data_IF_232587393863
#
_entry.id   IF_232587393863
#
_cell.length_a   1.000
_cell.length_b   1.000
_cell.length_c   1.000
_cell.angle_alpha   90.00
_cell.angle_beta   90.00
_cell.angle_gamma   90.00
#
_symmetry.space_group_name_H-M   'P 1'
#
loop_
_entity.id
_entity.type
_entity.pdbx_description
1 polymer ?
#
# COMPACT_ATOMS: atom_id res chain seq x y z
N UNK A 1 8.14 17.62 3.46
CA UNK A 1 8.09 16.42 3.39
C UNK A 1 6.64 16.16 4.81
N UNK A 2 5.35 15.71 3.92
CA UNK A 2 4.40 15.52 5.15
C UNK A 2 4.54 13.97 5.60
N UNK A 3 4.15 14.46 7.14
CA UNK A 3 4.09 13.28 7.86
C UNK A 3 3.60 11.97 6.99
N UNK A 4 4.11 10.72 7.18
CA UNK A 4 3.21 9.65 6.71
C UNK A 4 2.52 8.72 8.03
N UNK A 5 1.60 8.28 7.48
CA UNK A 5 0.47 8.21 9.28
C UNK A 5 0.76 6.59 9.46
N UNK A 6 0.45 6.46 10.75
CA UNK A 6 0.49 5.03 11.35
C UNK A 6 -0.87 4.48 11.44
N UNK A 7 -1.02 3.33 10.26
CA UNK A 7 -2.14 2.81 9.93
C UNK A 7 -1.69 1.39 9.36
N UNK A 8 -3.18 0.60 9.67
CA UNK A 8 -2.90 -0.52 9.56
C UNK A 8 -2.75 -1.26 7.91
N UNK A 9 -2.17 -2.12 7.66
CA UNK A 9 -2.15 -2.94 6.22
C UNK A 9 -3.36 -2.87 5.43
N UNK A 10 -4.39 -3.15 6.08
CA UNK A 10 -5.85 -3.07 4.79
C UNK A 10 -6.12 -1.55 4.87
N UNK A 11 -5.91 -0.41 5.74
CA UNK A 11 -5.81 0.99 5.54
C UNK A 11 -4.98 1.42 4.19
N UNK A 12 -4.17 0.53 4.26
CA UNK A 12 -3.07 0.62 2.95
C UNK A 12 -3.49 0.21 1.57
N UNK A 13 -3.96 -0.76 1.78
CA UNK A 13 -4.78 -1.67 0.89
C UNK A 13 -6.08 -1.19 0.19
N UNK A 14 -6.91 -0.67 0.85
CA UNK A 14 -7.48 -0.15 0.07
C UNK A 14 -7.60 1.04 -0.22
N UNK A 15 -6.16 1.72 0.23
CA UNK A 15 -5.99 3.29 -0.71
C UNK A 15 -5.17 3.55 -1.86
N UNK A 16 -4.50 2.13 -1.98
CA UNK A 16 -3.94 1.48 -3.52
C UNK A 16 -5.11 1.08 -4.00
N UNK A 17 -5.95 0.41 -3.41
CA UNK A 17 -6.69 0.35 -4.67
C UNK A 17 -7.88 1.50 -5.10
N UNK A 18 -7.90 2.65 -4.37
CA UNK A 18 -7.99 3.60 -4.63
C UNK A 18 -7.36 4.32 -5.66
N UNK A 19 -6.24 4.51 -5.84
CA UNK A 19 -5.10 4.73 -6.35
C UNK A 19 -5.25 4.11 -8.16
N UNK A 20 -6.54 2.89 -8.21
CA UNK A 20 -6.34 2.20 -9.45
C UNK A 20 -5.50 0.94 -9.37
N UNK A 21 -5.09 0.26 -8.21
CA UNK A 21 -4.14 -1.01 -8.09
C UNK A 21 -5.55 -1.94 -7.75
N UNK A 22 -5.24 -3.32 -8.31
CA UNK A 22 -6.25 -4.16 -8.40
C UNK A 22 -5.25 -5.46 -7.83
N UNK A 23 -6.04 -6.19 -6.36
CA UNK A 23 -5.40 -7.28 -6.00
C UNK A 23 -5.44 -8.76 -6.99
N UNK A 24 -4.01 -8.86 -7.05
CA UNK A 24 -3.76 -10.09 -8.21
C UNK A 24 -4.04 -11.40 -7.14
N UNK A 25 -3.42 -11.65 -6.48
CA UNK A 25 -3.60 -12.52 -5.45
C UNK A 25 -2.75 -12.64 -4.13
N UNK A 26 -3.37 -13.69 -3.39
CA UNK A 26 -2.83 -13.41 -1.45
C UNK A 26 -1.52 -14.88 -1.22
N UNK A 27 -0.65 -14.35 -0.71
CA UNK A 27 0.42 -15.60 0.14
C UNK A 27 0.12 -15.11 2.04
N UNK A 28 -0.37 -16.41 2.44
CA UNK A 28 -0.79 -15.78 3.54
C UNK A 28 -1.26 -14.55 3.95
N UNK A 29 -0.40 -13.47 4.68
CA UNK A 29 -0.94 -12.04 5.13
C UNK A 29 -0.26 -11.02 4.10
N UNK A 30 0.15 -11.61 3.03
CA UNK A 30 0.71 -11.00 1.68
C UNK A 30 -0.04 -10.30 0.87
N UNK A 31 -1.22 -9.44 0.59
CA UNK A 31 -1.53 -9.30 -0.56
C UNK A 31 -0.82 -8.26 -1.49
N UNK A 32 -0.72 -9.09 -2.78
CA UNK A 32 0.28 -8.57 -3.75
C UNK A 32 -0.91 -8.01 -4.81
N UNK A 33 -0.85 -6.77 -5.53
CA UNK A 33 -1.51 -5.77 -6.24
C UNK A 33 -0.17 -5.30 -7.31
N UNK A 34 -1.25 -5.12 -8.36
CA UNK A 34 -0.77 -4.28 -9.33
C UNK A 34 -1.38 -3.58 -9.99
N UNK A 35 -0.96 -2.33 -11.03
CA UNK A 35 -1.77 -1.14 -11.89
C UNK A 35 -1.76 -1.53 -13.29
N UNK A 36 -2.76 -1.07 -14.18
CA UNK A 36 -3.35 -1.19 -15.29
C UNK A 36 -1.91 -0.79 -16.06
N UNK A 37 -1.18 -1.10 -16.85
CA UNK A 37 0.10 -0.63 -17.31
C UNK A 37 1.38 -0.63 -16.80
N UNK A 38 1.58 -1.09 -15.51
CA UNK A 38 2.57 -1.56 -14.64
C UNK A 38 2.58 -3.10 -15.05
N UNK A 39 4.10 -3.30 -14.60
CA UNK A 39 4.64 -4.67 -14.62
C UNK A 39 5.05 -5.01 -13.37
N UNK A 40 5.08 -4.22 -12.46
CA UNK A 40 5.70 -4.43 -10.99
C UNK A 40 4.42 -4.61 -10.32
N UNK A 41 4.70 -5.30 -9.09
CA UNK A 41 4.02 -5.92 -8.06
C UNK A 41 3.90 -5.12 -7.07
N UNK A 42 2.97 -4.63 -6.61
CA UNK A 42 3.30 -3.74 -4.79
C UNK A 42 2.62 -5.05 -3.99
N UNK A 43 3.81 -4.98 -2.71
CA UNK A 43 2.89 -6.03 -1.76
C UNK A 43 2.61 -5.44 -0.50
N UNK A 44 1.46 -5.55 -0.12
CA UNK A 44 1.25 -5.23 1.61
C UNK A 44 0.95 -6.31 2.14
N UNK A 45 1.58 -6.46 3.28
CA UNK A 45 1.06 -7.24 4.54
C UNK A 45 -0.20 -7.02 5.41
N UNK A 46 -0.96 -7.50 5.63
CA UNK A 46 -1.96 -7.31 6.56
C UNK A 46 -2.20 -8.50 7.42
N UNK A 47 -1.61 -8.15 8.67
CA UNK A 47 -2.25 -8.28 10.09
C UNK A 47 -3.32 -7.85 10.92
N UNK A 48 -4.76 -7.84 10.36
CA UNK A 48 -6.03 -7.36 10.75
C UNK A 48 -5.56 -5.82 10.95
N UNK A 49 -5.99 -5.47 11.96
CA UNK A 49 -5.98 -4.22 12.47
C UNK A 49 -4.61 -3.13 12.88
N UNK A 50 -3.78 -3.95 12.60
CA UNK A 50 -2.25 -3.39 13.09
C UNK A 50 -1.40 -2.57 12.37
N UNK A 51 -1.16 -1.43 12.83
CA UNK A 51 -0.15 -0.73 11.82
C UNK A 51 0.84 -1.53 11.36
N UNK A 52 1.08 -0.49 10.18
CA UNK A 52 2.43 -1.57 9.77
C UNK A 52 3.60 -0.31 10.69
N UNK A 53 5.25 -0.92 10.20
CA UNK A 53 6.05 0.09 10.28
C UNK A 53 6.15 0.98 9.61
N UNK A 54 6.39 2.30 9.66
CA UNK A 54 6.68 3.41 9.00
C UNK A 54 7.52 2.89 7.91
N UNK A 55 9.29 2.11 8.15
CA UNK A 55 9.30 1.62 6.91
C UNK A 55 9.20 0.75 5.58
N UNK A 56 8.51 -0.18 6.56
CA UNK A 56 7.29 -0.78 5.68
C UNK A 56 6.00 -0.04 4.57
N UNK A 57 5.62 0.81 5.39
CA UNK A 57 4.78 1.65 4.60
C UNK A 57 5.58 2.77 3.96
N UNK A 58 6.71 3.20 3.87
CA UNK A 58 7.50 3.94 2.79
C UNK A 58 8.19 3.03 1.79
N UNK A 59 8.63 1.41 1.96
CA UNK A 59 8.71 0.83 0.82
C UNK A 59 8.04 0.41 -0.28
N UNK A 60 6.20 0.53 0.80
CA UNK A 60 5.34 0.46 -0.27
C UNK A 60 4.85 1.45 -1.20
N UNK A 61 5.19 3.20 -0.59
CA UNK A 61 5.06 3.89 -1.64
C UNK A 61 5.90 3.86 -2.37
N UNK A 62 7.12 3.36 -2.29
CA UNK A 62 8.17 3.60 -3.43
C UNK A 62 7.83 2.47 -4.59
N UNK A 63 7.07 1.23 -3.87
CA UNK A 63 7.32 0.04 -5.24
C UNK A 63 6.07 0.66 -5.74
N UNK A 64 4.99 1.32 -5.40
CA UNK A 64 3.59 2.34 -5.97
C UNK A 64 3.85 2.67 -6.81
N UNK A 65 5.22 3.98 -6.47
CA UNK A 65 5.54 5.35 -7.13
C UNK A 65 4.24 6.19 -6.77
N UNK A 66 3.88 6.38 -5.67
CA UNK A 66 3.41 7.27 -4.70
C UNK A 66 4.12 8.20 -4.05
N UNK A 67 3.94 9.30 -3.59
CA UNK A 67 4.28 10.35 -2.77
C UNK A 67 3.24 10.67 -1.22
N UNK A 68 4.01 10.83 -0.27
CA UNK A 68 3.34 10.63 1.19
C UNK A 68 1.87 11.37 0.95
N UNK A 69 2.33 12.49 0.02
CA UNK A 69 0.72 13.20 -0.45
C UNK A 69 -0.27 12.80 -0.68
N UNK A 70 -0.08 12.06 -2.11
CA UNK A 70 -1.12 11.65 -3.13
C UNK A 70 -1.57 10.65 -1.71
N UNK A 71 -0.46 9.76 -1.33
CA UNK A 71 -1.11 8.45 -0.58
C UNK A 71 -2.08 9.17 0.75
N UNK A 72 -2.00 9.96 1.43
CA UNK A 72 -2.57 10.66 2.34
C UNK A 72 -4.09 11.41 1.97
N UNK A 73 -3.96 11.80 0.96
CA UNK A 73 -4.96 12.19 -0.28
C UNK A 73 -6.33 10.68 -0.68
N UNK A 74 -5.57 9.83 0.15
CA UNK A 74 -6.39 8.51 -0.79
C UNK A 74 -6.80 7.63 0.81
N UNK A 75 -6.67 8.39 1.97
CA UNK A 75 -6.63 7.53 3.29
C UNK A 75 -8.40 7.61 3.91
#
# INVERSE_FOLDING_TARGET
MSRLPRISGKRVLRALEQAGFEQTHVRGSHHYLRKAGRDALVVVPVHGNRDLPLGTLRAILRQAELTSEEFTALL
#
